data_IF_437706792010
#
_entry.id   IF_437706792010
#
_cell.length_a   1.000
_cell.length_b   1.000
_cell.length_c   1.000
_cell.angle_alpha   90.00
_cell.angle_beta   90.00
_cell.angle_gamma   90.00
#
_symmetry.space_group_name_H-M   'P 1'
#
loop_
_entity.id
_entity.type
_entity.pdbx_description
1 polymer ?
#
# COMPACT_ATOMS: atom_id res chain seq x y z
N UNK A 1 -25.99 17.69 24.38
CA UNK A 1 -26.78 18.66 25.93
C UNK A 1 -24.80 18.75 26.15
N UNK A 2 -24.15 20.11 25.76
CA UNK A 2 -22.94 20.06 25.82
C UNK A 2 -22.45 20.80 27.24
N UNK A 3 -21.41 19.74 27.76
CA UNK A 3 -21.22 20.02 28.87
C UNK A 3 -19.22 20.69 28.95
N UNK A 4 -19.17 21.89 28.76
CA UNK A 4 -18.06 22.64 29.13
C UNK A 4 -17.45 22.60 30.10
N UNK A 5 -16.15 21.90 30.54
CA UNK A 5 -15.71 22.02 31.76
C UNK A 5 -14.37 23.26 31.64
N UNK A 6 -14.80 23.99 32.38
CA UNK A 6 -13.75 24.89 32.32
C UNK A 6 -12.86 25.08 33.33
N UNK A 7 -11.72 24.72 33.00
CA UNK A 7 -10.88 25.01 34.51
C UNK A 7 -9.89 26.27 34.79
N UNK A 8 -10.14 26.77 35.60
CA UNK A 8 -9.74 27.77 36.24
C UNK A 8 -7.95 27.17 37.26
N UNK A 9 -7.18 27.79 36.40
CA UNK A 9 -6.07 28.13 37.00
C UNK A 9 -5.63 29.24 37.59
N UNK A 10 -5.49 29.14 38.98
CA UNK A 10 -4.75 30.19 39.78
C UNK A 10 -3.71 30.51 39.48
N UNK A 11 -3.04 31.62 39.54
CA UNK A 11 -1.81 32.44 39.68
C UNK A 11 -1.73 32.67 41.08
N UNK A 12 0.09 32.16 41.21
CA UNK A 12 0.80 33.06 42.35
C UNK A 12 2.04 33.75 41.66
N UNK A 13 1.90 34.97 41.99
CA UNK A 13 2.61 36.25 41.94
C UNK A 13 4.36 35.91 42.31
N UNK A 14 4.97 35.88 41.50
CA UNK A 14 6.87 35.68 41.67
C UNK A 14 7.54 36.76 40.59
N UNK A 15 7.83 37.85 41.58
CA UNK A 15 8.24 39.00 40.99
C UNK A 15 10.17 38.74 40.30
N UNK A 16 10.18 38.67 38.66
CA UNK A 16 11.47 38.35 38.24
C UNK A 16 10.85 38.93 36.76
N UNK A 17 11.89 39.89 36.49
CA UNK A 17 12.04 40.60 35.17
C UNK A 17 12.12 40.09 33.97
N UNK A 18 11.60 38.75 33.54
CA UNK A 18 12.03 38.06 32.25
C UNK A 18 11.66 38.94 30.96
N UNK A 19 12.33 39.61 30.14
CA UNK A 19 11.79 40.07 28.77
C UNK A 19 10.92 38.40 28.19
N UNK A 20 9.64 38.86 28.36
CA UNK A 20 8.66 37.55 27.58
C UNK A 20 9.17 37.78 26.14
N UNK A 21 10.06 37.15 25.64
CA UNK A 21 9.52 36.41 23.85
C UNK A 21 8.14 36.13 24.16
N UNK A 22 7.50 36.47 23.10
CA UNK A 22 5.68 35.98 23.28
C UNK A 22 6.11 34.71 22.59
N UNK A 23 5.66 33.84 23.38
CA UNK A 23 5.51 32.49 22.24
C UNK A 23 4.71 32.56 20.76
N UNK A 24 5.60 32.39 19.78
CA UNK A 24 5.14 32.73 18.11
C UNK A 24 3.75 31.60 18.77
N UNK A 25 2.50 32.17 18.46
CA UNK A 25 1.20 31.37 18.32
C UNK A 25 1.70 30.45 17.19
N UNK A 26 1.64 29.11 17.86
CA UNK A 26 1.78 27.48 16.49
C UNK A 26 0.44 27.58 16.05
N UNK A 27 0.69 28.58 14.89
CA UNK A 27 -0.47 28.45 13.81
C UNK A 27 -1.16 26.60 14.40
N UNK A 28 -2.59 26.28 14.33
CA UNK A 28 -3.57 25.39 14.92
C UNK A 28 -3.47 25.18 13.65
N UNK A 29 -2.76 24.20 12.88
CA UNK A 29 -3.34 23.67 11.38
C UNK A 29 -4.46 23.09 11.25
N UNK A 30 -5.25 23.82 10.19
CA UNK A 30 -6.68 23.59 10.30
C UNK A 30 -6.69 22.13 9.75
N UNK A 31 -7.15 21.22 9.92
CA UNK A 31 -7.92 19.64 9.63
C UNK A 31 -9.19 19.70 9.35
N UNK A 32 -9.83 18.91 8.19
CA UNK A 32 -10.92 18.87 7.44
C UNK A 32 -11.08 17.36 7.57
N UNK A 33 -12.35 16.83 8.09
CA UNK A 33 -12.62 15.57 8.04
C UNK A 33 -12.69 14.73 6.45
N UNK A 34 -12.07 14.27 6.08
CA UNK A 34 -12.17 13.60 4.56
C UNK A 34 -12.78 12.15 4.58
N UNK A 35 -14.17 11.85 4.41
CA UNK A 35 -13.98 10.47 4.02
C UNK A 35 -14.09 9.41 2.97
N UNK A 36 -13.75 8.49 3.87
CA UNK A 36 -13.39 6.88 3.03
C UNK A 36 -14.64 6.39 2.95
N UNK A 37 -14.83 6.00 2.02
CA UNK A 37 -16.26 4.99 1.10
C UNK A 37 -15.45 3.78 0.51
N UNK A 38 -15.93 2.93 0.63
CA UNK A 38 -15.75 1.68 -0.02
C UNK A 38 -16.85 0.44 -0.05
N UNK A 39 -16.70 0.24 -1.64
CA UNK A 39 -18.11 -0.53 -1.43
C UNK A 39 -17.94 -2.19 -2.59
N UNK A 40 -17.97 -2.90 -1.97
CA UNK A 40 -17.79 -4.55 -3.25
C UNK A 40 -18.96 -4.87 -3.63
N UNK A 41 -19.04 -5.29 -4.89
CA UNK A 41 -20.30 -6.27 -5.57
C UNK A 41 -20.27 -7.48 -4.35
N UNK A 42 -19.65 -8.08 -3.98
CA UNK A 42 -19.85 -8.80 -2.29
C UNK A 42 -19.21 -9.84 -1.89
N UNK A 43 -19.36 -9.98 -1.14
CA UNK A 43 -18.17 -10.97 0.15
C UNK A 43 -17.28 -10.11 0.80
N UNK A 44 -17.28 -9.19 0.85
CA UNK A 44 -16.86 -8.18 2.14
C UNK A 44 -17.70 -8.43 3.09
N UNK A 45 -17.15 -9.12 4.24
CA UNK A 45 -17.84 -9.11 5.50
C UNK A 45 -17.09 -8.51 6.76
N UNK A 46 -17.64 -9.41 7.45
CA UNK A 46 -16.68 -8.88 9.26
C UNK A 46 -15.81 -9.89 9.22
N UNK A 47 -15.63 -11.08 8.68
CA UNK A 47 -14.44 -11.94 8.73
C UNK A 47 -13.33 -12.12 7.74
N UNK A 48 -14.03 -10.66 6.55
CA UNK A 48 -12.79 -10.24 5.96
C UNK A 48 -11.54 -9.31 6.44
N UNK A 49 -10.36 -9.37 5.91
CA UNK A 49 -9.20 -7.96 5.86
C UNK A 49 -10.24 -7.10 6.08
N UNK A 50 -9.68 -5.84 6.65
CA UNK A 50 -10.33 -4.62 5.95
C UNK A 50 -10.01 -3.82 4.61
N UNK A 51 -10.67 -3.39 3.71
CA UNK A 51 -9.93 -2.33 3.06
C UNK A 51 -8.70 -1.33 3.32
N UNK A 52 -8.07 -1.18 3.20
CA UNK A 52 -6.83 -0.08 3.88
C UNK A 52 -6.36 0.93 2.90
N UNK A 53 -7.13 1.97 3.19
CA UNK A 53 -6.10 3.66 2.29
C UNK A 53 -5.19 3.60 2.60
N UNK A 54 -3.97 4.03 1.45
CA UNK A 54 -2.47 4.65 1.53
C UNK A 54 -3.38 5.79 1.57
N UNK A 55 -2.76 6.72 1.87
CA UNK A 55 -2.74 8.42 2.23
C UNK A 55 -1.02 8.93 1.93
N UNK A 56 -1.00 9.70 0.98
CA UNK A 56 0.19 10.09 0.55
C UNK A 56 -0.14 11.77 0.14
N UNK A 57 0.95 12.71 0.63
CA UNK A 57 0.84 14.12 0.28
C UNK A 57 0.76 14.91 1.32
N UNK A 58 1.27 16.23 1.35
CA UNK A 58 1.25 17.37 2.27
C UNK A 58 2.44 16.82 3.44
N UNK A 59 3.12 15.71 3.24
CA UNK A 59 4.67 15.76 4.18
C UNK A 59 3.78 14.62 5.11
N UNK A 60 3.03 13.65 4.18
CA UNK A 60 2.31 12.66 5.14
C UNK A 60 2.61 11.52 4.70
N UNK A 61 2.52 10.18 4.80
CA UNK A 61 2.51 9.04 3.66
C UNK A 61 2.41 8.21 5.32
N UNK A 62 1.18 7.43 5.54
CA UNK A 62 0.40 6.73 6.31
C UNK A 62 -0.50 5.85 5.75
N UNK A 63 -1.25 5.28 6.48
CA UNK A 63 -2.75 4.03 5.92
C UNK A 63 -3.48 4.30 7.33
N UNK A 64 -5.26 4.11 6.92
CA UNK A 64 -5.59 3.76 7.52
C UNK A 64 -7.32 2.52 7.28
N UNK A 65 -7.88 1.97 8.30
CA UNK A 65 -8.55 1.33 7.78
C UNK A 65 -9.79 1.40 7.50
N UNK A 66 -10.97 0.77 6.27
CA UNK A 66 -11.73 0.42 6.57
C UNK A 66 -12.15 -0.48 6.68
N UNK A 67 -13.17 -0.65 7.41
CA UNK A 67 -13.86 -1.80 7.82
C UNK A 67 -15.35 -2.17 7.26
N UNK A 68 -15.97 -3.37 6.76
CA UNK A 68 -17.21 -3.26 6.22
C UNK A 68 -18.24 -3.56 7.55
N UNK A 69 -19.00 -2.57 6.88
CA UNK A 69 -20.38 -2.12 7.59
C UNK A 69 -21.25 -3.98 8.35
N UNK A 70 -21.98 -3.75 9.50
CA UNK A 70 -22.62 -4.93 9.69
C UNK A 70 -23.38 -5.82 9.00
N UNK A 71 -24.13 -4.92 7.83
CA UNK A 71 -24.43 -5.51 6.41
C UNK A 71 -23.84 -6.48 5.44
N UNK A 72 -22.28 -5.67 5.65
CA UNK A 72 -21.30 -6.07 4.29
C UNK A 72 -21.51 -5.28 3.07
N UNK A 73 -20.14 -5.73 2.59
CA UNK A 73 -20.32 -5.00 0.85
C UNK A 73 -19.86 -3.63 0.73
N UNK A 74 -19.56 -3.04 1.87
CA UNK A 74 -20.13 -1.50 2.41
C UNK A 74 -19.16 -0.80 3.67
N UNK A 75 -18.25 -0.29 3.34
CA UNK A 75 -17.89 0.66 4.97
C UNK A 75 -17.50 2.11 4.68
N UNK A 76 -17.53 2.51 5.64
CA UNK A 76 -17.14 4.06 5.73
C UNK A 76 -16.33 4.12 7.00
N UNK A 77 -15.47 5.35 6.82
CA UNK A 77 -14.54 5.72 7.67
C UNK A 77 -14.16 6.88 7.50
N UNK A 78 -13.62 7.90 8.56
CA UNK A 78 -13.30 9.33 8.16
C UNK A 78 -11.75 9.65 8.82
N UNK A 79 -11.44 10.01 8.18
CA UNK A 79 -9.88 10.50 8.09
C UNK A 79 -9.24 12.20 8.83
N UNK A 80 -9.41 12.49 9.32
CA UNK A 80 -8.55 14.19 9.74
C UNK A 80 -7.16 14.57 8.94
N UNK A 81 -6.78 15.32 7.99
CA UNK A 81 -6.25 15.82 7.16
C UNK A 81 -5.95 17.03 7.09
N UNK A 82 -4.60 17.52 7.24
CA UNK A 82 -4.80 19.16 7.06
C UNK A 82 -4.92 19.88 5.66
N UNK A 83 -5.22 21.09 5.56
CA UNK A 83 -5.04 21.20 4.06
C UNK A 83 -3.76 21.23 3.35
N UNK A 84 -3.95 20.83 1.86
CA UNK A 84 -3.04 19.94 0.81
C UNK A 84 -3.79 19.14 -0.21
N UNK A 85 -2.73 18.49 -0.80
CA UNK A 85 -3.40 17.76 -1.77
C UNK A 85 -2.51 16.50 -1.63
N UNK A 86 -3.34 15.58 -1.81
CA UNK A 86 -3.08 14.15 -0.98
C UNK A 86 -3.63 13.05 -2.61
N UNK A 87 -2.42 11.87 -2.36
CA UNK A 87 -3.08 11.17 -3.68
C UNK A 87 -3.64 9.63 -2.42
N UNK A 88 -5.11 8.91 -3.15
CA UNK A 88 -5.43 7.97 -1.87
C UNK A 88 -5.57 6.76 -2.87
N UNK A 89 -4.86 5.93 -2.53
CA UNK A 89 -4.98 4.45 -3.10
C UNK A 89 -5.31 3.33 -1.93
N UNK A 90 -5.75 1.90 -2.66
CA UNK A 90 -6.43 1.31 -1.55
C UNK A 90 -5.53 -0.07 -1.56
N UNK A 91 -5.82 -0.81 -0.50
CA UNK A 91 -4.85 -2.30 -0.58
C UNK A 91 -6.19 -2.73 -0.47
N UNK A 92 -6.64 -4.27 -1.23
CA UNK A 92 -7.91 -4.56 -1.25
C UNK A 92 -8.06 -6.00 -0.08
N UNK A 93 -8.98 -6.09 0.63
CA UNK A 93 -9.07 -7.00 1.37
C UNK A 93 -8.82 -8.38 0.97
N UNK A 94 -8.94 -9.45 1.82
CA UNK A 94 -8.90 -10.62 1.73
C UNK A 94 -10.25 -11.37 1.94
N UNK A 95 -10.95 -11.93 1.00
CA UNK A 95 -12.20 -12.61 2.14
C UNK A 95 -12.02 -14.00 2.36
N UNK A 96 -13.08 -14.08 3.06
CA UNK A 96 -13.24 -15.60 3.99
C UNK A 96 -13.95 -16.10 3.88
N UNK A 97 -15.12 -16.33 2.51
CA UNK A 97 -16.34 -16.91 2.42
C UNK A 97 -16.19 -18.53 2.49
N UNK A 98 -14.82 -19.15 1.84
CA UNK A 98 -14.46 -20.26 1.67
C UNK A 98 -15.18 -20.61 0.37
N UNK A 99 -16.12 -20.13 -0.03
CA UNK A 99 -16.63 -20.78 -1.54
C UNK A 99 -16.12 -19.94 -3.01
N UNK A 100 -15.59 -18.36 -2.31
CA UNK A 100 -15.11 -17.63 -3.61
C UNK A 100 -13.72 -17.34 -2.84
N UNK A 101 -12.78 -17.46 -3.09
CA UNK A 101 -11.37 -16.56 -2.08
C UNK A 101 -11.07 -15.60 -2.94
N UNK A 102 -12.12 -13.87 -2.64
CA UNK A 102 -11.79 -13.09 -3.57
C UNK A 102 -11.11 -12.31 -2.76
N UNK A 103 -10.15 -11.94 -3.94
CA UNK A 103 -9.66 -10.22 -3.25
C UNK A 103 -10.28 -9.69 -4.68
N UNK A 104 -9.80 -8.52 -4.54
CA UNK A 104 -10.69 -7.44 -5.30
C UNK A 104 -9.88 -6.18 -6.23
N UNK A 105 -10.30 -5.80 -7.12
CA UNK A 105 -9.94 -4.83 -7.74
C UNK A 105 -9.94 -3.39 -7.49
N UNK A 106 -8.92 -2.73 -6.43
CA UNK A 106 -9.42 -1.70 -5.95
C UNK A 106 -9.17 -0.19 -7.01
N UNK A 107 -9.15 -0.51 -7.74
CA UNK A 107 -8.83 0.73 -8.96
C UNK A 107 -7.56 1.44 -9.14
N UNK A 108 -7.98 2.55 -9.63
CA UNK A 108 -6.90 3.48 -9.38
C UNK A 108 -6.61 4.42 -8.61
N UNK A 109 -5.33 4.68 -7.75
CA UNK A 109 -5.10 6.26 -6.67
C UNK A 109 -6.17 7.05 -7.01
N UNK A 110 -6.71 8.13 -6.37
CA UNK A 110 -7.33 9.10 -6.33
C UNK A 110 -6.90 10.33 -5.66
N UNK A 111 -6.66 11.53 -6.40
CA UNK A 111 -6.09 12.45 -6.36
C UNK A 111 -7.34 13.18 -5.79
N UNK A 112 -7.08 13.90 -4.43
CA UNK A 112 -7.96 14.98 -3.96
C UNK A 112 -7.29 15.77 -3.12
N UNK A 113 -7.62 17.18 -3.39
CA UNK A 113 -7.28 18.33 -2.73
C UNK A 113 -8.24 18.40 -1.54
N UNK A 114 -7.62 18.96 -0.14
CA UNK A 114 -7.86 19.26 1.03
C UNK A 114 -7.93 20.63 1.34
N UNK A 115 -9.33 21.38 1.33
CA UNK A 115 -9.42 23.16 1.88
C UNK A 115 -10.03 23.15 2.70
N UNK A 116 -9.68 23.89 3.60
CA UNK A 116 -10.13 24.03 4.90
C UNK A 116 -10.79 24.73 4.81
N UNK A 117 -11.61 25.31 4.35
CA UNK A 117 -12.19 27.14 3.88
C UNK A 117 -13.40 26.38 2.49
N UNK A 118 -13.56 25.37 2.20
CA UNK A 118 -14.55 24.03 1.12
C UNK A 118 -15.77 24.45 1.89
N UNK A 119 -16.82 24.61 1.31
CA UNK A 119 -18.45 24.24 1.82
C UNK A 119 -18.69 22.82 2.05
N UNK A 120 -17.92 22.05 1.51
CA UNK A 120 -17.85 20.40 1.37
C UNK A 120 -16.98 19.54 1.52
N UNK A 121 -16.81 18.92 2.75
CA UNK A 121 -15.29 18.02 2.80
C UNK A 121 -15.31 17.02 2.05
N UNK A 122 -14.00 16.90 1.54
CA UNK A 122 -13.76 16.11 0.26
C UNK A 122 -14.38 14.31 0.44
N UNK A 123 -14.61 13.43 -0.24
CA UNK A 123 -14.68 12.39 -0.53
C UNK A 123 -13.84 11.20 -1.13
N UNK A 124 -13.33 10.22 -0.73
CA UNK A 124 -12.77 9.16 -1.71
C UNK A 124 -13.88 8.22 -1.69
N UNK A 125 -14.07 7.26 -2.67
CA UNK A 125 -15.05 6.37 -3.44
C UNK A 125 -14.12 5.24 -3.68
N UNK A 126 -14.40 4.23 -3.35
CA UNK A 126 -13.52 3.04 -4.12
C UNK A 126 -14.32 2.04 -3.79
N UNK A 127 -14.59 2.19 -5.09
CA UNK A 127 -15.39 0.92 -6.15
C UNK A 127 -14.96 -0.33 -6.09
N UNK A 128 -14.72 -1.53 -4.92
CA UNK A 128 -14.42 -2.80 -5.53
C UNK A 128 -14.84 -3.50 -5.97
N UNK A 129 -14.17 -4.21 -7.82
CA UNK A 129 -14.60 -5.07 -8.13
C UNK A 129 -14.10 -6.62 -7.53
N UNK A 130 -14.67 -7.71 -7.24
CA UNK A 130 -14.21 -8.52 -7.21
C UNK A 130 -13.46 -10.03 -8.69
N UNK A 131 -12.18 -10.19 -8.14
CA UNK A 131 -11.70 -10.81 -9.06
C UNK A 131 -11.92 -11.79 -8.74
N UNK A 132 -12.00 -13.02 -10.50
CA UNK A 132 -12.49 -14.16 -10.47
C UNK A 132 -11.76 -14.98 -9.46
N UNK A 133 -11.99 -16.08 -8.65
CA UNK A 133 -11.51 -16.92 -8.25
C UNK A 133 -9.92 -17.72 -8.99
N UNK A 134 -10.32 -17.85 -10.14
CA UNK A 134 -9.26 -18.44 -11.27
C UNK A 134 -8.48 -17.28 -11.84
N UNK A 135 -8.70 -16.05 -11.54
CA UNK A 135 -7.53 -15.15 -12.06
C UNK A 135 -6.56 -14.13 -10.45
N UNK A 136 -7.30 -14.80 -9.29
CA UNK A 136 -6.30 -14.90 -8.31
C UNK A 136 -4.73 -15.75 -8.28
N UNK A 137 -3.94 -14.71 -8.13
CA UNK A 137 -2.78 -15.44 -8.61
C UNK A 137 -1.81 -15.33 -7.00
N UNK A 138 -0.79 -15.80 -6.81
CA UNK A 138 0.06 -16.40 -5.85
C UNK A 138 1.23 -14.65 -5.31
N UNK A 139 1.16 -14.31 -6.67
CA UNK A 139 1.95 -13.08 -6.31
C UNK A 139 1.06 -11.68 -5.60
N UNK A 140 -0.87 -12.03 -6.30
CA UNK A 140 -1.23 -10.68 -6.17
C UNK A 140 -1.58 -11.04 -4.28
N UNK A 141 -1.77 -12.56 -4.07
CA UNK A 141 -1.84 -12.53 -2.20
C UNK A 141 -0.70 -12.39 -1.43
N UNK A 142 0.41 -12.36 -2.11
CA UNK A 142 1.82 -12.03 -1.24
C UNK A 142 2.00 -10.76 -1.04
N UNK A 143 1.85 -9.99 -2.67
CA UNK A 143 1.20 -8.36 -2.26
C UNK A 143 0.80 -7.79 -1.88
N UNK A 144 -0.62 -8.18 -0.99
CA UNK A 144 -1.33 -7.85 -0.48
C UNK A 144 -0.95 -8.33 1.24
N UNK A 145 -0.27 -9.07 1.63
CA UNK A 145 0.40 -9.79 2.87
C UNK A 145 1.62 -8.94 3.54
N UNK A 146 2.37 -8.26 1.86
CA UNK A 146 3.13 -7.68 2.31
C UNK A 146 3.05 -5.84 2.34
N UNK A 147 1.64 -5.52 1.43
CA UNK A 147 0.96 -4.45 2.19
C UNK A 147 0.54 -4.53 3.17
N UNK A 148 -0.42 -4.91 3.57
CA UNK A 148 -0.76 -5.08 4.91
C UNK A 148 0.28 -5.17 6.26
N UNK A 149 1.29 -5.73 5.81
CA UNK A 149 2.27 -5.57 6.87
C UNK A 149 2.76 -4.14 6.81
N UNK A 150 3.03 -3.24 5.56
CA UNK A 150 3.56 -2.24 5.64
C UNK A 150 2.65 -1.43 6.20
N UNK A 151 1.01 -1.82 5.85
CA UNK A 151 0.60 -0.66 6.48
C UNK A 151 -0.09 -0.45 7.86
N UNK A 152 0.31 -1.63 8.51
CA UNK A 152 0.52 -2.19 10.03
C UNK A 152 1.78 -1.26 10.82
N UNK A 153 3.06 -1.29 9.66
CA UNK A 153 4.16 -0.20 10.18
C UNK A 153 3.67 0.82 10.41
N UNK A 154 3.16 1.35 9.53
CA UNK A 154 3.14 2.83 9.14
C UNK A 154 1.62 3.74 9.14
N UNK A 155 0.48 2.36 9.60
CA UNK A 155 -0.28 3.11 9.70
C UNK A 155 -0.84 4.23 11.43
N UNK A 156 -2.18 4.42 11.38
CA UNK A 156 -2.58 5.37 11.85
C UNK A 156 -3.27 4.59 12.89
N UNK A 157 -4.10 4.87 14.42
CA UNK A 157 -4.72 4.29 15.41
C UNK A 157 -5.32 3.34 15.04
N UNK A 158 -6.06 3.56 13.20
CA UNK A 158 -7.30 1.90 13.50
C UNK A 158 -6.28 0.24 12.86
N UNK A 159 -4.94 0.43 12.84
CA UNK A 159 -4.44 0.06 12.60
C UNK A 159 -3.27 -0.94 13.00
N UNK A 160 -3.85 -0.17 14.96
CA UNK A 160 -2.40 -0.50 15.89
C UNK A 160 -3.64 -1.38 17.15
N UNK A 161 -2.62 -1.79 18.00
CA UNK A 161 -3.43 -2.88 18.95
C UNK A 161 -4.01 -3.63 18.21
N UNK A 162 -4.85 -3.96 19.21
CA UNK A 162 -6.33 -5.26 19.09
C UNK A 162 -6.95 -5.17 17.86
N UNK A 163 -7.11 -3.77 17.09
CA UNK A 163 -7.29 -3.95 15.47
C UNK A 163 -6.28 -4.13 14.49
N UNK A 164 -4.69 -3.92 15.19
CA UNK A 164 -3.89 -4.90 13.81
C UNK A 164 -3.69 -6.00 14.12
N UNK A 165 -4.02 -6.45 15.26
CA UNK A 165 -3.86 -7.79 15.68
C UNK A 165 -4.92 -8.69 14.88
N UNK A 166 -6.28 -8.04 15.07
CA UNK A 166 -7.35 -8.91 14.49
C UNK A 166 -7.19 -8.78 12.92
N UNK A 167 -6.57 -7.84 12.35
CA UNK A 167 -6.69 -8.07 10.92
C UNK A 167 -5.23 -8.91 10.41
N UNK A 168 -4.34 -9.23 11.07
CA UNK A 168 -3.37 -10.40 11.01
C UNK A 168 -3.82 -11.35 11.69
N UNK A 169 -4.60 -11.67 12.15
CA UNK A 169 -5.02 -12.91 12.66
C UNK A 169 -5.99 -13.51 11.35
N UNK A 170 -6.82 -12.59 10.77
CA UNK A 170 -8.03 -12.50 9.74
C UNK A 170 -7.13 -12.81 8.65
N UNK A 171 -5.77 -12.15 8.12
CA UNK A 171 -4.78 -12.56 7.01
C UNK A 171 -4.35 -13.65 7.22
N UNK A 172 -3.84 -14.07 8.31
CA UNK A 172 -3.17 -15.46 8.00
C UNK A 172 -4.56 -16.61 7.77
N UNK A 173 -5.87 -16.35 8.37
CA UNK A 173 -6.63 -17.20 8.25
C UNK A 173 -7.38 -17.54 6.93
N UNK A 174 -7.65 -16.25 6.33
CA UNK A 174 -8.29 -15.93 5.06
C UNK A 174 -7.07 -16.49 3.73
N UNK A 175 -5.66 -16.23 3.91
CA UNK A 175 -4.25 -16.70 3.20
C UNK A 175 -4.19 -18.38 3.35
N UNK A 176 -4.33 -18.61 4.45
CA UNK A 176 -4.33 -20.13 4.56
C UNK A 176 -5.24 -20.85 3.74
N UNK A 177 -6.10 -20.32 3.99
CA UNK A 177 -7.53 -21.04 3.07
C UNK A 177 -7.53 -21.07 2.12
N UNK A 178 -6.72 -20.03 0.96
CA UNK A 178 -6.86 -19.98 -0.02
C UNK A 178 -6.25 -20.77 -1.35
N UNK A 179 -6.65 -21.52 -2.02
CA UNK A 179 -6.14 -22.68 -2.80
C UNK A 179 -4.68 -21.92 -3.57
N UNK A 180 -4.60 -20.47 -4.04
CA UNK A 180 -3.65 -20.15 -5.27
C UNK A 180 -2.56 -19.90 -4.41
N UNK A 181 -2.71 -19.51 -2.89
CA UNK A 181 -1.47 -19.28 -2.20
C UNK A 181 -0.82 -20.28 -2.15
N UNK A 182 0.42 -20.00 -2.54
CA UNK A 182 1.65 -20.78 -2.17
C UNK A 182 2.15 -21.31 -0.80
N UNK A 183 2.55 -22.25 -0.01
CA UNK A 183 2.88 -22.27 1.02
C UNK A 183 4.10 -21.32 1.76
N UNK A 184 4.50 -21.11 0.47
CA UNK A 184 5.45 -19.78 0.89
C UNK A 184 4.72 -18.16 1.48
N UNK A 185 3.51 -17.89 0.09
CA UNK A 185 2.69 -16.84 0.87
C UNK A 185 1.96 -17.13 2.26
N UNK A 186 1.35 -18.67 1.97
CA UNK A 186 0.89 -18.60 3.41
C UNK A 186 1.94 -18.66 4.44
N UNK A 187 3.02 -18.91 4.69
CA UNK A 187 4.05 -18.99 6.01
C UNK A 187 3.91 -16.99 6.60
N UNK A 188 4.26 -16.23 4.77
CA UNK A 188 4.30 -15.44 5.24
C UNK A 188 3.54 -14.38 6.12
N UNK A 189 1.77 -14.76 5.38
CA UNK A 189 0.88 -14.42 6.40
C UNK A 189 1.27 -14.71 7.83
N UNK A 190 1.29 -16.29 8.33
CA UNK A 190 1.49 -16.70 9.42
C UNK A 190 2.76 -15.85 10.08
N UNK A 191 3.80 -15.68 9.20
CA UNK A 191 5.08 -15.20 10.19
C UNK A 191 4.62 -13.54 10.70
N UNK A 192 3.71 -12.88 9.77
CA UNK A 192 3.01 -11.03 9.78
C UNK A 192 3.29 -10.87 11.33
N UNK A 193 2.30 -11.53 12.30
CA UNK A 193 2.81 -11.00 13.34
C UNK A 193 4.05 -10.52 13.86
N UNK A 194 5.09 -11.36 13.70
CA UNK A 194 6.38 -11.57 14.15
C UNK A 194 6.85 -10.39 13.73
N UNK A 195 6.68 -10.07 12.42
CA UNK A 195 7.67 -8.80 11.91
C UNK A 195 7.33 -7.72 11.66
N UNK A 196 5.82 -7.28 12.07
CA UNK A 196 5.39 -5.95 12.79
C UNK A 196 4.98 -5.59 14.14
N UNK A 197 4.94 -4.69 14.62
CA UNK A 197 5.03 -4.61 16.24
C UNK A 197 3.37 -3.34 15.96
N UNK A 198 2.27 -4.16 16.44
CA UNK A 198 1.03 -3.50 16.48
C UNK A 198 0.94 -1.96 17.63
N UNK A 199 2.04 -2.48 18.43
CA UNK A 199 1.97 -1.57 19.47
C UNK A 199 2.95 -0.32 19.42
N UNK A 200 3.41 0.03 17.84
CA UNK A 200 4.30 0.83 17.53
C UNK A 200 3.71 2.34 17.50
N UNK A 201 4.10 3.15 17.72
CA UNK A 201 3.21 4.50 17.95
C UNK A 201 2.85 4.97 16.23
N UNK A 202 1.20 5.37 16.39
CA UNK A 202 0.56 5.43 15.45
C UNK A 202 1.38 6.83 15.38
N UNK A 203 0.99 6.64 13.14
CA UNK A 203 1.52 7.35 12.05
C UNK A 203 0.45 8.82 12.59
N UNK A 204 1.19 9.73 12.13
CA UNK A 204 0.68 10.78 12.23
C UNK A 204 -0.22 11.58 10.81
N UNK A 205 -1.10 11.81 10.89
CA UNK A 205 -2.21 11.73 9.87
C UNK A 205 -2.28 13.92 9.50
N UNK A 206 -1.43 14.27 10.36
CA UNK A 206 -1.20 15.78 10.03
C UNK A 206 0.19 15.80 9.73
N UNK A 207 0.98 17.08 8.98
CA UNK A 207 2.31 17.55 8.94
C UNK A 207 2.52 17.65 10.07
N UNK A 208 3.78 17.46 10.63
CA UNK A 208 4.58 17.70 12.16
C UNK A 208 5.06 19.51 11.97
N UNK A 209 4.58 20.21 12.73
CA UNK A 209 5.23 21.78 12.28
C UNK A 209 6.47 21.50 12.43
N UNK A 210 7.13 22.13 11.33
CA UNK A 210 9.01 22.18 11.56
C UNK A 210 8.64 22.98 12.26
N UNK A 211 9.26 22.22 13.18
CA UNK A 211 10.31 22.86 14.73
C UNK A 211 11.87 23.24 14.05
N UNK A 212 12.26 24.52 13.59
CA UNK A 212 13.01 24.47 12.92
C UNK A 212 14.34 25.33 14.28
N UNK A 213 14.57 24.36 15.12
CA UNK A 213 15.97 24.31 15.87
C UNK A 213 16.93 23.62 15.07
N UNK A 214 17.43 23.82 14.20
CA UNK A 214 18.94 23.70 13.96
C UNK A 214 19.97 24.07 15.04
N UNK A 215 20.00 23.19 16.01
CA UNK A 215 21.75 22.32 16.53
C UNK A 215 22.51 21.62 16.10
N UNK A 216 23.23 22.78 15.20
CA UNK A 216 24.02 21.35 14.64
C UNK A 216 25.51 21.15 15.88
N UNK A 217 25.31 19.59 16.11
CA UNK A 217 26.63 19.04 16.64
C UNK A 217 27.25 18.43 16.47
N UNK A 218 28.39 18.42 15.75
CA UNK A 218 30.03 18.19 15.30
C UNK A 218 30.11 17.19 16.32
N UNK A 219 31.18 16.18 16.10
CA UNK A 219 32.34 15.32 15.72
C UNK A 219 32.17 13.82 16.07
N UNK A 220 32.28 13.19 15.62
CA UNK A 220 34.00 13.03 14.94
C UNK A 220 34.65 11.68 15.79
N UNK A 221 35.41 10.80 15.22
CA UNK A 221 36.45 9.98 15.69
C UNK A 221 35.42 8.48 15.69
N UNK A 222 35.47 7.44 15.20
CA UNK A 222 37.06 7.12 15.15
C UNK A 222 37.34 5.94 15.71
N UNK A 223 37.41 4.49 15.06
CA UNK A 223 38.39 3.56 14.92
C UNK A 223 38.57 2.46 14.99
N UNK A 224 38.24 1.40 14.19
CA UNK A 224 38.99 0.29 13.62
C UNK A 224 40.57 0.31 14.55
N UNK A 225 40.51 -1.20 14.36
CA UNK A 225 40.27 -2.46 14.78
C UNK A 225 41.27 -3.28 15.83
N UNK A 226 41.18 -4.43 16.14
CA UNK A 226 42.13 -5.62 16.83
C UNK A 226 41.88 -6.51 17.00
N UNK A 227 42.12 -7.05 16.01
CA UNK A 227 42.58 -8.64 15.94
C UNK A 227 43.55 -9.14 17.24
N UNK A 228 44.10 -10.23 17.15
CA UNK A 228 45.00 -11.20 17.77
C UNK A 228 44.11 -11.78 18.95
N UNK A 229 44.45 -13.06 19.00
CA UNK A 229 45.06 -14.30 18.16
C UNK A 229 45.27 -15.12 19.03
N UNK A 230 45.41 -16.70 18.71
CA UNK A 230 46.46 -17.51 19.20
C UNK A 230 46.36 -18.12 20.17
N UNK A 231 46.53 -19.10 20.23
CA UNK A 231 47.18 -20.46 20.84
C UNK A 231 46.31 -21.30 21.13
N UNK A 232 46.69 -23.08 21.35
CA UNK A 232 47.66 -23.49 20.90
C UNK A 232 47.91 -24.51 21.75
N UNK A 233 47.52 -25.74 21.32
CA UNK A 233 48.36 -27.12 22.12
C UNK A 233 47.47 -27.79 22.35
N UNK A 234 47.26 -29.53 22.03
CA UNK A 234 48.66 -30.16 21.70
C UNK A 234 48.29 -31.95 21.93
N UNK A 235 48.96 -32.55 21.47
CA UNK A 235 48.91 -33.94 22.22
C UNK A 235 48.04 -35.28 21.85
N UNK A 236 48.44 -35.77 20.54
CA UNK A 236 49.39 -36.53 20.15
C UNK A 236 48.73 -37.89 20.50
N UNK A 237 49.09 -39.28 19.99
CA UNK A 237 49.60 -40.32 20.14
C UNK A 237 48.39 -41.57 19.92
N UNK A 238 48.03 -42.20 18.44
CA UNK A 238 48.96 -43.33 17.74
C UNK A 238 48.58 -43.74 16.83
N UNK A 239 49.72 -44.13 16.01
CA UNK A 239 49.40 -44.98 15.11
C UNK A 239 49.37 -46.38 14.99
N UNK A 240 48.57 -47.47 14.57
CA UNK A 240 49.76 -48.40 13.91
C UNK A 240 49.22 -48.78 12.26
N UNK A 241 50.33 -48.45 12.12
CA UNK A 241 51.12 -49.68 10.83
C UNK A 241 49.75 -50.02 9.77
N UNK A 242 50.29 -49.92 8.34
CA UNK A 242 50.59 -50.46 7.01
C UNK A 242 49.49 -51.71 6.83
N UNK A 243 48.93 -51.32 5.82
CA UNK A 243 48.70 -52.49 4.56
C UNK A 243 49.60 -51.93 3.31
N UNK A 244 50.50 -51.86 2.84
CA UNK A 244 51.05 -51.55 1.35
C UNK A 244 50.38 -52.58 0.47
N UNK A 245 49.87 -51.37 -0.22
CA UNK A 245 48.64 -51.88 -1.44
C UNK A 245 49.60 -51.40 -2.61
N UNK A 246 50.32 -52.15 -3.81
CA UNK A 246 51.07 -51.64 -4.74
C UNK A 246 50.28 -50.22 -5.60
N UNK A 247 51.46 -49.16 -5.52
CA UNK A 247 50.81 -47.72 -5.52
C UNK A 247 51.05 -48.20 -7.68
N UNK A 248 49.48 -48.22 -8.54
CA UNK A 248 49.45 -47.95 -9.33
C UNK A 248 50.38 -46.96 -9.77
N UNK A 249 50.76 -46.89 -11.02
CA UNK A 249 51.54 -45.94 -11.65
C UNK A 249 50.92 -44.40 -11.58
N UNK A 250 51.28 -43.17 -11.31
CA UNK A 250 50.41 -42.24 -10.71
C UNK A 250 50.54 -41.77 -12.44
N UNK A 251 49.46 -41.59 -13.13
CA UNK A 251 49.67 -40.91 -14.87
C UNK A 251 49.05 -39.27 -14.51
N UNK A 252 49.27 -38.77 -14.90
CA UNK A 252 49.12 -36.95 -15.17
C UNK A 252 47.80 -36.91 -15.54
N UNK A 253 46.78 -36.83 -14.64
CA UNK A 253 45.37 -36.01 -15.60
C UNK A 253 44.95 -35.23 -15.97
N UNK A 254 44.33 -35.44 -17.78
CA UNK A 254 44.35 -34.21 -18.13
C UNK A 254 42.87 -33.91 -18.08
N UNK A 255 42.19 -32.94 -17.63
CA UNK A 255 40.98 -32.86 -17.55
C UNK A 255 40.40 -32.00 -18.82
N UNK A 256 38.78 -32.30 -18.92
CA UNK A 256 38.55 -31.68 -19.96
C UNK A 256 36.53 -31.69 -19.20
N UNK A 257 36.39 -31.05 -19.68
CA UNK A 257 34.74 -30.16 -19.67
C UNK A 257 33.86 -31.16 -20.04
N UNK A 258 33.08 -31.96 -19.13
CA UNK A 258 31.58 -32.15 -19.75
C UNK A 258 30.74 -31.02 -19.57
N UNK A 259 30.19 -30.59 -20.70
CA UNK A 259 29.10 -29.60 -20.97
C UNK A 259 27.76 -30.60 -20.90
N UNK A 260 26.89 -29.32 -20.37
CA UNK A 260 25.28 -29.64 -19.99
C UNK A 260 25.06 -28.88 -20.65
N UNK A 261 23.13 -28.82 -21.00
CA UNK A 261 22.39 -27.59 -21.43
C UNK A 261 21.52 -27.58 -20.54
N UNK A 262 20.67 -26.54 -20.35
CA UNK A 262 19.72 -26.08 -20.03
C UNK A 262 19.18 -24.93 -20.17
N UNK A 263 17.91 -24.76 -19.87
CA UNK A 263 16.91 -23.74 -20.37
C UNK A 263 16.85 -22.54 -20.01
N UNK A 264 17.20 -21.19 -19.75
CA UNK A 264 17.40 -20.17 -18.83
C UNK A 264 16.09 -19.46 -19.75
N UNK A 265 15.09 -18.85 -18.38
CA UNK A 265 14.42 -17.45 -18.87
C UNK A 265 14.67 -16.92 -19.13
N UNK A 266 14.78 -16.09 -20.30
CA UNK A 266 15.41 -14.39 -20.31
C UNK A 266 14.14 -13.70 -20.26
N UNK A 267 14.37 -12.95 -19.25
CA UNK A 267 13.01 -11.72 -19.13
C UNK A 267 13.27 -10.29 -19.77
N UNK A 268 11.78 -10.44 -20.80
CA UNK A 268 11.83 -8.97 -21.76
C UNK A 268 10.54 -8.15 -21.08
N UNK A 269 10.62 -7.20 -20.01
CA UNK A 269 9.94 -6.39 -19.53
C UNK A 269 9.32 -5.39 -20.65
N UNK A 270 8.13 -5.20 -20.65
CA UNK A 270 7.34 -4.63 -21.96
C UNK A 270 6.26 -3.95 -21.12
N UNK A 271 6.38 -1.94 -20.93
CA UNK A 271 4.63 -1.35 -20.15
C UNK A 271 3.93 -2.08 -21.36
N UNK A 272 2.96 -2.48 -20.44
CA UNK A 272 1.46 -2.53 -20.85
C UNK A 272 0.12 -1.62 -20.73
N UNK A 273 -0.30 -1.05 -21.77
CA UNK A 273 -0.67 0.33 -20.80
C UNK A 273 -2.36 -0.70 -20.67
N UNK A 274 -2.42 -0.14 -19.46
CA UNK A 274 -4.04 -0.18 -18.46
C UNK A 274 -4.91 0.52 -18.94
N UNK A 275 -6.47 -0.04 -19.44
CA UNK A 275 -7.66 0.92 -20.06
C UNK A 275 -8.60 0.57 -18.70
N UNK A 276 -9.17 1.95 -18.58
CA UNK A 276 -10.88 1.40 -17.59
C UNK A 276 -11.42 2.73 -18.46
N UNK A 277 -12.54 2.44 -17.73
CA UNK A 277 -13.94 3.26 -18.41
C UNK A 277 -14.00 4.30 -16.87
N UNK A 278 -14.02 5.79 -17.81
CA UNK A 278 -14.61 6.81 -16.42
C UNK A 278 -15.44 7.52 -17.21
N UNK A 279 -16.60 8.09 -16.03
CA UNK A 279 -17.57 8.92 -16.31
C UNK A 279 -16.98 9.95 -16.67
N UNK A 280 -17.54 10.82 -17.59
CA UNK A 280 -16.85 12.18 -18.02
C UNK A 280 -18.19 13.22 -18.30
N UNK A 281 -18.31 14.18 -17.77
CA UNK A 281 -19.27 15.41 -17.91
C UNK A 281 -19.52 15.30 -19.47
N UNK A 282 -20.29 14.90 -20.07
CA UNK A 282 -20.34 15.43 -21.65
C UNK A 282 -21.23 16.84 -22.10
N UNK A 283 -22.06 17.13 -21.15
CA UNK A 283 -23.06 18.22 -20.98
C UNK A 283 -23.80 18.37 -20.04
N UNK A 284 -24.88 19.37 -20.16
CA UNK A 284 -26.15 19.68 -19.16
C UNK A 284 -26.99 19.68 -19.42
N UNK A 285 -28.08 19.24 -18.77
CA UNK A 285 -29.60 19.27 -18.76
C UNK A 285 -30.04 20.20 -18.19
N UNK A 286 -30.35 21.34 -18.66
CA UNK A 286 -30.75 22.36 -18.37
C UNK A 286 -32.41 22.29 -17.76
N UNK A 287 -33.13 22.31 -16.58
CA UNK A 287 -34.36 22.32 -15.77
C UNK A 287 -34.97 23.23 -15.23
N UNK A 288 -36.47 23.43 -15.64
CA UNK A 288 -36.85 24.81 -15.77
C UNK A 288 -37.96 24.19 -14.78
N UNK A 289 -38.60 25.67 -13.65
CA UNK A 289 -39.79 25.17 -13.04
C UNK A 289 -40.85 25.17 -13.37
N UNK A 290 -41.45 25.20 -14.65
CA UNK A 290 -42.21 24.85 -15.19
C UNK A 290 -42.51 23.82 -15.98
N UNK A 291 -41.38 22.46 -15.98
CA UNK A 291 -41.11 21.68 -16.28
C UNK A 291 -40.40 21.32 -17.58
N UNK A 292 -40.32 22.10 -18.51
CA UNK A 292 -39.39 22.53 -19.59
C UNK A 292 -38.26 22.17 -19.60
N UNK A 293 -37.39 21.22 -20.14
CA UNK A 293 -35.98 20.68 -20.34
C UNK A 293 -35.56 20.59 -21.46
N UNK A 294 -34.12 20.85 -21.61
CA UNK A 294 -33.06 20.68 -22.32
C UNK A 294 -31.50 20.70 -22.20
N UNK A 295 -31.05 20.39 -23.19
CA UNK A 295 -29.28 20.03 -23.39
C UNK A 295 -29.01 21.15 -24.13
N UNK A 296 -29.51 22.38 -24.58
CA UNK A 296 -29.19 23.21 -25.71
C UNK A 296 -29.01 24.25 -24.90
N UNK A 297 -27.40 25.45 -24.81
CA UNK A 297 -27.96 26.32 -24.03
C UNK A 297 -28.87 27.07 -24.35
N UNK A 298 -28.79 27.39 -26.03
CA UNK A 298 -29.55 28.32 -26.41
C UNK A 298 -30.74 28.10 -26.17
N UNK A 299 -31.12 27.04 -26.92
CA UNK A 299 -32.78 26.66 -25.95
C UNK A 299 -33.07 27.23 -24.82
N UNK A 300 -32.12 26.73 -23.84
CA UNK A 300 -32.52 27.15 -22.29
C UNK A 300 -32.61 28.85 -22.11
N UNK A 301 -31.64 29.71 -22.99
CA UNK A 301 -31.68 30.59 -22.93
C UNK A 301 -33.30 31.83 -23.71
N UNK A 302 -33.47 31.33 -24.77
CA UNK A 302 -34.88 31.78 -25.49
C UNK A 302 -36.05 31.27 -24.44
N UNK A 303 -35.93 30.08 -23.68
CA UNK A 303 -36.87 29.66 -23.00
C UNK A 303 -36.99 30.69 -21.29
N UNK A 304 -35.81 31.16 -21.16
CA UNK A 304 -35.85 31.77 -19.74
C UNK A 304 -36.23 33.28 -20.32
N UNK A 305 -35.87 33.49 -21.60
CA UNK A 305 -36.23 35.16 -22.32
C UNK A 305 -38.02 34.95 -22.50
N UNK A 306 -38.50 34.07 -22.77
CA UNK A 306 -39.32 34.11 -23.01
C UNK A 306 -40.86 33.96 -21.63
N UNK A 307 -39.78 33.03 -20.68
CA UNK A 307 -40.73 33.09 -19.36
C UNK A 307 -40.53 34.20 -18.55
N UNK A 308 -39.55 35.22 -18.76
CA UNK A 308 -39.20 36.58 -18.11
C UNK A 308 -39.93 37.73 -19.16
N UNK A 309 -40.26 37.35 -20.06
CA UNK A 309 -41.54 38.72 -21.02
C UNK A 309 -42.73 38.09 -20.12
N UNK A 310 -43.31 36.70 -19.93
CA UNK A 310 -44.32 36.69 -19.09
C UNK A 310 -44.55 36.35 -17.87
N UNK A 311 -43.53 37.34 -17.07
CA UNK A 311 -43.53 37.75 -15.88
C UNK A 311 -43.48 36.33 -15.15
N UNK A 312 -42.74 35.15 -15.16
CA UNK A 312 -42.81 33.58 -14.57
C UNK A 312 -41.30 33.84 -14.15
N UNK A 313 -40.81 32.75 -13.21
CA UNK A 313 -39.32 32.34 -12.90
C UNK A 313 -38.83 31.98 -14.18
N UNK A 314 -37.86 32.35 -14.62
CA UNK A 314 -36.76 31.83 -15.69
C UNK A 314 -35.87 31.68 -15.10
N UNK A 315 -35.75 30.92 -14.05
CA UNK A 315 -34.51 30.42 -13.18
C UNK A 315 -34.74 29.01 -13.92
N UNK A 316 -33.49 28.14 -13.70
CA UNK A 316 -33.37 26.62 -14.37
C UNK A 316 -32.12 26.49 -13.40
N UNK A 317 -32.32 24.74 -13.43
CA UNK A 317 -30.91 24.02 -12.42
C UNK A 317 -30.52 23.32 -13.36
N UNK A 318 -28.94 23.08 -13.39
CA UNK A 318 -28.33 22.31 -14.17
C UNK A 318 -28.08 20.97 -13.41
N UNK A 319 -27.91 20.00 -14.59
CA UNK A 319 -28.03 18.17 -14.11
C UNK A 319 -27.31 18.13 -15.36
N UNK A 320 -25.89 17.37 -14.44
CA UNK A 320 -24.70 17.18 -15.43
C UNK A 320 -24.92 15.66 -16.44
N UNK A 321 -25.02 15.53 -17.49
CA UNK A 321 -24.87 14.40 -18.69
C UNK A 321 -23.70 13.84 -18.33
N UNK A 322 -23.51 11.98 -17.90
CA UNK A 322 -22.66 11.33 -17.39
C UNK A 322 -22.08 10.83 -18.93
N UNK A 323 -20.83 10.26 -19.65
CA UNK A 323 -20.85 9.23 -20.43
C UNK A 323 -19.51 8.80 -19.99
N UNK A 324 -19.45 7.32 -20.06
CA UNK A 324 -18.33 6.77 -20.05
C UNK A 324 -17.16 6.41 -20.91
N UNK A 325 -16.15 6.63 -21.10
CA UNK A 325 -14.99 6.81 -21.76
C UNK A 325 -14.14 5.93 -21.14
N UNK A 326 -13.29 5.36 -22.29
CA UNK A 326 -12.50 4.42 -22.23
C UNK A 326 -10.92 5.29 -21.77
N UNK A 327 -10.58 5.28 -21.29
CA UNK A 327 -9.46 6.23 -20.75
C UNK A 327 -8.34 5.22 -20.33
N UNK A 328 -6.81 5.72 -20.91
CA UNK A 328 -5.57 5.22 -20.02
C UNK A 328 -5.62 5.23 -18.85
N UNK A 329 -5.68 4.31 -17.59
CA UNK A 329 -5.69 4.47 -16.06
C UNK A 329 -4.32 4.28 -15.47
N UNK A 330 -3.25 3.52 -16.34
CA UNK A 330 -1.99 3.14 -15.82
C UNK A 330 -1.26 2.57 -17.28
N UNK A 331 -0.10 1.56 -16.79
CA UNK A 331 0.32 0.88 -17.49
C UNK A 331 1.13 -0.35 -16.15
N UNK A 332 1.18 -1.18 -16.56
CA UNK A 332 2.19 -2.60 -15.85
C UNK A 332 2.54 -3.02 -16.85
N UNK A 333 3.63 -3.94 -16.02
CA UNK A 333 5.35 -4.07 -16.74
C UNK A 333 4.67 -5.95 -16.75
N UNK A 334 5.20 -6.68 -18.08
CA UNK A 334 4.81 -8.33 -18.27
C UNK A 334 5.89 -8.42 -19.14
N UNK A 335 6.14 -9.76 -18.84
CA UNK A 335 7.37 -10.41 -19.50
C UNK A 335 7.00 -10.94 -20.33
N UNK A 336 7.17 -10.61 -21.53
CA UNK A 336 7.50 -11.43 -22.39
C UNK A 336 8.82 -11.86 -22.92
N UNK A 337 9.18 -12.58 -22.14
CA UNK A 337 10.65 -13.15 -21.83
C UNK A 337 10.83 -14.62 -22.98
N UNK A 338 11.64 -14.54 -23.21
CA UNK A 338 11.67 -16.56 -24.07
C UNK A 338 12.83 -17.39 -23.11
N UNK A 339 12.78 -18.95 -23.37
CA UNK A 339 13.48 -19.46 -23.02
C UNK A 339 14.74 -19.61 -24.16
N UNK A 340 15.49 -19.54 -23.36
CA UNK A 340 17.13 -19.89 -24.13
C UNK A 340 18.02 -20.68 -23.25
N UNK A 341 18.36 -21.99 -24.50
CA UNK A 341 18.92 -22.92 -24.06
C UNK A 341 20.66 -22.13 -23.84
N UNK A 342 21.19 -22.89 -22.63
CA UNK A 342 22.57 -22.33 -22.03
C UNK A 342 23.14 -23.33 -21.72
N UNK A 343 24.60 -23.41 -22.83
CA UNK A 343 25.28 -24.45 -21.93
C UNK A 343 26.34 -23.98 -21.16
N UNK A 344 26.69 -25.23 -19.86
CA UNK A 344 27.19 -24.76 -19.05
C UNK A 344 28.61 -25.82 -18.59
N UNK A 345 29.46 -25.34 -17.94
CA UNK A 345 30.18 -27.05 -17.68
C UNK A 345 29.85 -27.29 -16.70
N UNK A 346 28.92 -28.78 -16.07
CA UNK A 346 28.69 -29.27 -14.83
C UNK A 346 29.35 -30.07 -14.40
N UNK A 347 30.56 -30.91 -14.55
CA UNK A 347 31.41 -31.28 -13.83
C UNK A 347 32.92 -31.22 -15.20
N UNK A 348 34.49 -31.69 -14.35
CA UNK A 348 35.11 -32.18 -14.90
C UNK A 348 35.66 -32.96 -14.79
N UNK A 349 36.32 -33.42 -15.66
CA UNK A 349 36.60 -35.10 -15.64
C UNK A 349 38.20 -35.73 -16.27
N UNK A 350 39.09 -36.54 -15.66
CA UNK A 350 39.93 -36.95 -16.31
C UNK A 350 39.37 -37.81 -17.72
N UNK A 351 39.89 -37.56 -18.86
CA UNK A 351 39.67 -38.25 -20.06
C UNK A 351 40.16 -39.57 -20.21
N UNK A 352 41.61 -40.04 -19.30
CA UNK A 352 42.01 -41.27 -19.41
C UNK A 352 41.63 -41.97 -18.13
N UNK A 353 41.27 -41.70 -17.38
CA UNK A 353 40.62 -42.40 -15.87
C UNK A 353 39.33 -41.79 -15.20
N UNK A 354 38.39 -41.26 -15.94
CA UNK A 354 36.89 -41.34 -15.58
C UNK A 354 37.20 -39.84 -14.51
N UNK A 355 38.22 -39.85 -13.69
CA UNK A 355 38.17 -39.34 -12.00
C UNK A 355 37.40 -37.95 -12.46
N UNK A 356 36.31 -37.35 -11.06
CA UNK A 356 36.03 -36.23 -11.58
C UNK A 356 36.51 -35.09 -10.57
N UNK A 357 36.57 -33.84 -10.78
CA UNK A 357 36.91 -32.76 -9.69
C UNK A 357 35.50 -32.14 -9.43
#
# INVERSE_FOLDING_TARGET
MVIVAALCLAVAAGCGTFTTEKPQDAQEEKTVDVTLSVTADHGWDENSTPAIAHIEGNDVDFYHAVTPDADGNKGTSTVELAEGDYTVSFVSPVNSDGSAFDIYDTGAPVDITVDADAKTAPAVNCPMAQIPADKVTDDMLADIVNKTKDAIKKGDETLKGDAGTGILDKLDGNVAKNPNASDKTKQEATDADKDVDVNDKPAQTTPSAKNDNNAKADSNAGSQPSNNGSSNSGSASSKPSQSSQPSKPAHTHTWVNHTATRNVWVSNWVDVPDYGTKQVVVGNTFIFSDGYSTTDINAAEDHAAELAIAGKDCGYQTRPIYENQTVQIGSHKEDHGTNKTETYVDYVYCSSCGARQ
#
